data_IF_295130022860
#
_entry.id   IF_295130022860
#
_cell.length_a   1.000
_cell.length_b   1.000
_cell.length_c   1.000
_cell.angle_alpha   90.00
_cell.angle_beta   90.00
_cell.angle_gamma   90.00
#
_symmetry.space_group_name_H-M   'P 1'
#
loop_
_entity.id
_entity.type
_entity.pdbx_description
1 polymer ?
#
# COMPACT_ATOMS: atom_id res chain seq x y z
N UNK A 1 11.95 -4.10 12.73
CA UNK A 1 10.36 -3.94 12.35
C UNK A 1 9.90 -3.40 11.14
N UNK A 2 9.20 -4.61 10.10
CA UNK A 2 9.21 -4.49 8.64
C UNK A 2 8.38 -4.07 7.91
N UNK A 3 8.43 -2.39 7.33
CA UNK A 3 7.48 -2.17 6.43
C UNK A 3 7.85 -3.65 5.42
N UNK A 4 6.35 -3.95 4.78
CA UNK A 4 6.74 -4.81 3.37
C UNK A 4 6.16 -3.71 2.51
N UNK A 5 7.13 -3.05 1.64
CA UNK A 5 7.37 -3.17 0.44
C UNK A 5 7.64 -4.19 -0.15
N UNK A 6 6.75 -5.34 -0.33
CA UNK A 6 7.24 -6.18 -1.17
C UNK A 6 7.22 -5.77 -2.65
N UNK A 7 8.65 -5.23 -3.48
CA UNK A 7 9.07 -5.25 -4.58
C UNK A 7 8.40 -6.74 -5.64
N UNK A 8 7.57 -6.68 -6.19
CA UNK A 8 7.03 -7.87 -6.74
C UNK A 8 7.45 -7.05 -8.28
N UNK A 9 8.78 -7.80 -8.23
CA UNK A 9 9.12 -8.10 -10.17
C UNK A 9 8.01 -9.01 -10.72
N UNK A 10 7.41 -7.93 -11.66
CA UNK A 10 6.23 -8.37 -12.27
C UNK A 10 4.99 -7.75 -13.01
N UNK A 11 5.21 -6.66 -11.62
CA UNK A 11 4.14 -5.18 -11.67
C UNK A 11 4.55 -4.31 -12.96
N UNK A 12 3.86 -3.35 -13.41
CA UNK A 12 4.07 -2.44 -14.26
C UNK A 12 4.47 -1.25 -13.66
N UNK A 13 4.51 -1.34 -12.01
CA UNK A 13 4.33 -0.19 -11.58
C UNK A 13 4.88 -0.73 -9.92
N UNK A 14 5.85 0.20 -9.01
CA UNK A 14 6.10 -0.37 -7.48
C UNK A 14 4.83 -0.82 -7.29
N UNK A 15 4.74 -2.24 -6.27
CA UNK A 15 3.65 -2.72 -5.73
C UNK A 15 3.79 -2.39 -4.32
N UNK A 16 2.82 -2.33 -3.31
CA UNK A 16 2.82 -2.55 -2.04
C UNK A 16 1.43 -3.23 -1.06
N UNK A 17 1.76 -3.98 -0.41
CA UNK A 17 1.02 -5.18 0.11
C UNK A 17 0.40 -4.34 1.57
N UNK A 18 -0.54 -3.85 1.44
CA UNK A 18 -0.98 -3.07 3.27
C UNK A 18 -0.91 -4.15 4.03
N UNK A 19 -1.39 -5.37 3.97
CA UNK A 19 -1.77 -6.81 4.81
C UNK A 19 -0.05 -7.12 5.46
N UNK A 20 0.95 -6.85 5.14
CA UNK A 20 1.99 -7.03 5.31
C UNK A 20 2.83 -5.86 6.30
N UNK A 21 2.08 -4.90 6.45
CA UNK A 21 2.23 -4.05 7.49
C UNK A 21 1.85 -4.42 8.60
N UNK A 22 2.84 -4.37 9.85
CA UNK A 22 2.64 -4.16 11.09
C UNK A 22 1.85 -2.76 12.05
N UNK A 23 2.29 -1.81 10.92
CA UNK A 23 2.34 -0.44 11.18
C UNK A 23 0.47 -0.20 10.43
N UNK A 24 -0.03 -0.66 9.96
CA UNK A 24 -1.18 -0.28 9.33
C UNK A 24 -2.67 -0.69 10.22
N UNK A 25 -3.45 0.01 10.83
CA UNK A 25 -4.21 -0.15 11.41
C UNK A 25 -5.45 -0.21 11.32
N UNK A 26 -5.28 0.28 9.87
CA UNK A 26 -7.13 0.32 8.75
C UNK A 26 -6.34 0.48 7.32
N UNK A 27 -7.38 -0.09 6.80
CA UNK A 27 -7.34 0.35 5.12
C UNK A 27 -8.92 0.40 4.89
N UNK A 28 -9.93 1.15 4.13
CA UNK A 28 -10.65 1.48 3.64
C UNK A 28 -10.60 2.35 2.10
N UNK A 29 -11.47 1.10 1.63
CA UNK A 29 -11.93 1.60 0.08
C UNK A 29 -13.02 2.26 0.10
N UNK A 30 -13.37 3.20 -0.77
CA UNK A 30 -14.45 3.98 -1.00
C UNK A 30 -14.32 4.61 -2.60
N UNK A 31 -15.34 2.80 -3.07
CA UNK A 31 -15.64 3.01 -4.48
C UNK A 31 -16.18 4.20 -5.23
N UNK A 32 -17.25 4.91 -4.50
CA UNK A 32 -17.85 5.91 -5.36
C UNK A 32 -16.36 7.76 -5.25
N UNK A 33 -16.23 7.30 -4.50
CA UNK A 33 -14.96 8.32 -4.00
C UNK A 33 -13.48 7.89 -4.67
N UNK A 34 -13.45 6.73 -5.45
CA UNK A 34 -12.08 6.42 -5.73
C UNK A 34 -10.79 6.70 -4.65
N UNK A 35 -11.26 6.19 -3.87
CA UNK A 35 -10.45 6.31 -2.87
C UNK A 35 -9.68 5.31 -2.30
N UNK A 36 -8.46 5.44 -1.42
CA UNK A 36 -7.99 4.20 -0.51
C UNK A 36 -7.66 4.92 0.53
N UNK A 37 -8.29 4.84 1.58
CA UNK A 37 -7.78 5.47 3.66
C UNK A 37 -6.95 4.45 4.16
N UNK A 38 -5.48 4.98 4.27
CA UNK A 38 -4.71 3.88 5.38
C UNK A 38 -4.70 4.57 6.33
N UNK A 39 -4.70 4.01 7.08
CA UNK A 39 -4.39 4.47 8.85
C UNK A 39 -3.33 3.89 9.10
N UNK A 40 -2.40 4.76 10.31
CA UNK A 40 -1.51 4.05 10.87
C UNK A 40 -1.14 4.10 12.45
N UNK A 41 -0.31 3.00 12.78
CA UNK A 41 -0.10 3.16 14.64
C UNK A 41 0.38 4.19 14.94
N UNK A 42 1.54 5.15 14.24
CA UNK A 42 2.06 5.95 14.87
C UNK A 42 2.71 7.09 14.37
N UNK A 43 2.76 8.22 14.54
CA UNK A 43 3.32 9.29 14.00
C UNK A 43 4.83 8.92 13.19
N UNK A 44 5.73 7.90 13.67
CA UNK A 44 7.16 7.38 12.94
C UNK A 44 6.51 6.94 11.89
N UNK A 45 5.64 5.95 12.04
CA UNK A 45 5.46 5.00 10.69
C UNK A 45 4.47 5.86 9.59
N UNK A 46 3.65 6.77 10.11
CA UNK A 46 3.18 7.87 9.10
C UNK A 46 4.15 8.85 8.44
N UNK A 47 4.93 8.85 9.07
CA UNK A 47 6.27 10.23 8.54
C UNK A 47 7.07 9.04 7.40
N UNK A 48 6.97 7.96 7.85
CA UNK A 48 8.02 7.37 7.09
C UNK A 48 7.58 6.68 5.41
N UNK A 49 6.21 6.25 5.85
CA UNK A 49 5.07 5.84 4.75
C UNK A 49 5.24 6.96 4.19
N UNK A 50 4.78 8.09 4.49
CA UNK A 50 4.33 9.30 3.19
C UNK A 50 5.84 9.59 2.60
N UNK A 51 7.18 9.99 3.30
CA UNK A 51 8.19 10.16 2.63
C UNK A 51 8.35 9.31 1.61
N UNK A 52 8.04 7.75 1.60
CA UNK A 52 8.66 6.63 0.98
C UNK A 52 7.31 7.07 -0.39
N UNK A 53 6.23 6.81 -0.01
CA UNK A 53 5.01 7.17 -1.04
C UNK A 53 5.26 8.31 -2.03
N UNK A 54 5.59 9.77 -1.31
CA UNK A 54 6.01 10.29 -2.07
C UNK A 54 6.96 10.60 -2.91
N UNK A 55 8.00 9.51 -2.89
CA UNK A 55 8.82 9.15 -4.27
C UNK A 55 8.38 8.86 -5.43
N UNK A 56 7.30 8.01 -5.77
CA UNK A 56 6.74 7.22 -6.59
C UNK A 56 5.61 8.04 -6.93
N UNK A 57 5.59 8.43 -8.42
CA UNK A 57 4.75 9.55 -8.97
C UNK A 57 3.74 8.29 -9.13
N UNK A 58 3.53 7.09 -9.35
CA UNK A 58 2.89 6.18 -9.60
C UNK A 58 3.06 4.68 -8.96
N UNK A 59 1.69 4.14 -8.27
CA UNK A 59 2.55 2.99 -7.60
C UNK A 59 0.85 1.95 -7.80
N UNK A 60 1.09 0.65 -7.44
CA UNK A 60 0.12 -0.46 -6.80
C UNK A 60 -0.04 -0.51 -5.07
N UNK A 61 -1.51 -0.39 -4.87
CA UNK A 61 -1.80 -1.00 -3.68
C UNK A 61 -2.22 -2.08 -3.88
N UNK A 62 -1.86 -3.31 -3.30
CA UNK A 62 -2.81 -4.51 -3.10
C UNK A 62 -3.15 -4.56 -1.56
N UNK A 63 -4.58 -4.79 -1.74
CA UNK A 63 -5.08 -4.85 -0.72
C UNK A 63 -6.22 -5.87 -0.54
N UNK A 64 -6.78 -6.81 0.48
CA UNK A 64 -7.61 -7.63 0.86
C UNK A 64 -9.04 -6.94 0.79
N UNK A 65 -10.34 -6.67 -0.62
CA UNK A 65 -11.25 -6.71 -0.56
C UNK A 65 -12.08 -6.53 0.58
N UNK A 66 -12.49 -7.53 1.24
CA UNK A 66 -12.58 -7.52 2.87
C UNK A 66 -12.25 -6.48 3.94
N UNK A 67 -10.68 -6.73 4.04
CA UNK A 67 -10.31 -5.75 4.79
C UNK A 67 -10.45 -4.05 4.34
N UNK A 68 -10.62 -3.90 3.15
CA UNK A 68 -10.70 -2.54 2.48
C UNK A 68 -12.55 -2.12 2.53
N UNK A 69 -13.14 -3.28 3.15
CA UNK A 69 -14.82 -2.79 3.18
C UNK A 69 -15.51 -2.96 1.33
N UNK A 70 -15.28 -3.57 0.81
CA UNK A 70 -15.71 -3.78 -1.09
C UNK A 70 -16.83 -4.87 -0.88
N UNK A 71 -17.31 -5.79 0.14
CA UNK A 71 -18.07 -6.50 0.32
C UNK A 71 -17.71 -7.33 -0.51
N UNK A 72 -16.55 -7.36 -1.06
CA UNK A 72 -16.40 -8.85 -2.12
C UNK A 72 -15.84 -9.97 -1.22
N UNK A 73 -16.00 -11.50 -1.73
CA UNK A 73 -15.83 -12.40 -1.10
C UNK A 73 -14.19 -12.23 -0.14
N UNK A 74 -14.37 -13.27 0.58
CA UNK A 74 -13.43 -12.87 2.08
C UNK A 74 -11.99 -13.71 1.30
N UNK A 75 -10.67 -13.04 1.14
CA UNK A 75 -9.95 -13.57 0.71
C UNK A 75 -9.32 -12.96 -0.85
N UNK A 76 -10.36 -12.44 -1.41
CA UNK A 76 -9.67 -11.53 -3.04
C UNK A 76 -9.15 -10.35 -2.94
N UNK A 77 -8.01 -10.09 -3.57
CA UNK A 77 -7.30 -9.41 -3.47
C UNK A 77 -7.88 -8.44 -4.83
N UNK A 78 -7.77 -7.30 -4.19
CA UNK A 78 -8.19 -5.83 -4.96
C UNK A 78 -6.63 -4.97 -5.69
N UNK A 79 -6.46 -4.95 -6.78
CA UNK A 79 -5.22 -4.25 -7.24
C UNK A 79 -6.00 -3.00 -7.63
N UNK A 80 -5.31 -1.87 -7.26
CA UNK A 80 -5.97 -0.34 -7.06
C UNK A 80 -4.26 0.47 -7.66
N UNK A 81 -4.32 0.94 -8.96
CA UNK A 81 -3.25 1.89 -9.09
C UNK A 81 -3.50 3.48 -8.38
N UNK A 82 -2.71 3.80 -7.72
CA UNK A 82 -2.35 4.94 -6.82
C UNK A 82 -1.88 6.24 -8.16
N UNK A 83 -2.86 7.94 -8.07
CA UNK A 83 -2.55 8.39 -8.50
C UNK A 83 -2.31 9.64 -8.10
N UNK A 84 -2.04 10.15 -6.89
CA UNK A 84 -2.07 10.80 -5.58
C UNK A 84 -2.25 10.17 -4.29
N UNK A 85 -1.75 11.37 -3.49
CA UNK A 85 -1.34 10.71 -2.07
C UNK A 85 -1.87 12.24 -1.62
N UNK A 86 -2.91 12.34 -0.80
CA UNK A 86 -3.09 13.31 0.77
C UNK A 86 -2.99 13.22 1.83
N UNK A 87 -2.35 13.84 2.85
CA UNK A 87 -1.94 13.31 3.72
C UNK A 87 -2.67 13.73 4.82
N UNK A 88 -3.41 13.18 5.88
CA UNK A 88 -4.07 13.56 7.09
C UNK A 88 -3.56 13.64 8.38
N UNK A 89 -2.87 14.55 8.73
CA UNK A 89 -2.35 14.54 9.90
C UNK A 89 -2.80 14.10 11.32
N UNK A 90 -3.81 14.93 11.37
CA UNK A 90 -4.82 14.82 12.64
C UNK A 90 -5.27 13.44 13.03
N UNK A 91 -5.22 12.57 12.10
CA UNK A 91 -5.99 11.06 12.05
C UNK A 91 -4.56 10.16 12.01
N UNK A 92 -3.34 10.30 11.24
CA UNK A 92 -2.12 9.39 11.08
C UNK A 92 -2.85 8.52 9.56
N UNK A 93 -3.36 9.60 8.82
CA UNK A 93 -3.48 8.66 7.86
C UNK A 93 -3.15 9.02 6.27
N UNK A 94 -3.27 8.64 5.56
CA UNK A 94 -2.64 8.47 3.95
C UNK A 94 -4.22 8.30 3.11
N UNK A 95 -4.49 9.17 2.26
CA UNK A 95 -5.57 9.33 1.38
C UNK A 95 -5.02 8.91 -0.34
N UNK A 96 -5.13 7.68 -0.70
CA UNK A 96 -4.93 7.63 -2.12
C UNK A 96 -5.80 7.97 -2.79
N UNK A 97 -5.96 9.06 -3.43
CA UNK A 97 -6.61 8.63 -4.87
C UNK A 97 -6.54 7.63 -5.95
N UNK A 98 -7.12 6.51 -6.68
CA UNK A 98 -6.71 5.35 -7.20
C UNK A 98 -7.82 5.14 -8.37
N UNK A 99 -7.65 4.34 -9.29
CA UNK A 99 -8.18 3.79 -9.96
C UNK A 99 -8.14 2.24 -9.94
N UNK A 100 -8.95 1.33 -10.50
CA UNK A 100 -9.42 0.10 -9.88
C UNK A 100 -8.55 -0.68 -11.27
N UNK A 101 -7.30 -1.48 -11.10
CA UNK A 101 -7.07 -2.02 -12.21
C UNK A 101 -7.50 -4.15 -12.12
N UNK A 102 -7.50 -4.07 -13.46
CA UNK A 102 -7.29 -6.24 -13.59
C UNK A 102 -6.05 -6.25 -12.91
N UNK A 103 -6.20 -7.75 -12.02
CA UNK A 103 -4.35 -8.25 -11.87
C UNK A 103 -3.71 -8.67 -13.86
N UNK A 104 -4.12 -8.62 -14.52
CA UNK A 104 -3.92 -8.35 -16.01
C UNK A 104 -2.94 -7.41 -16.60
N UNK A 105 -3.90 -6.59 -16.01
CA UNK A 105 -3.15 -4.82 -16.47
C UNK A 105 -2.23 -4.50 -15.43
N UNK A 106 -2.44 -4.81 -14.24
CA UNK A 106 -1.23 -4.92 -13.44
C UNK A 106 0.14 -5.23 -13.33
N UNK A 107 0.13 -6.25 -14.34
CA UNK A 107 1.29 -7.35 -14.60
C UNK A 107 1.96 -6.97 -15.81
N UNK A 108 3.25 -7.24 -16.12
CA UNK A 108 4.08 -6.52 -16.93
C UNK A 108 4.05 -7.71 -17.94
N UNK A 109 3.76 -7.78 -19.14
CA UNK A 109 3.20 -8.84 -19.98
C UNK A 109 4.44 -10.14 -20.71
N UNK A 110 5.82 -8.97 -20.34
CA UNK A 110 6.95 -10.25 -20.31
C UNK A 110 8.06 -10.66 -18.63
N UNK A 111 7.22 -10.27 -17.77
CA UNK A 111 7.88 -10.38 -16.62
C UNK A 111 7.39 -11.63 -15.65
N UNK A 112 8.23 -12.81 -14.99
CA UNK A 112 7.40 -13.58 -14.13
C UNK A 112 7.79 -12.63 -12.51
N UNK A 113 6.31 -12.80 -12.45
CA UNK A 113 6.16 -12.40 -10.97
C UNK A 113 7.38 -12.96 -9.53
N UNK A 114 8.01 -12.32 -9.54
CA UNK A 114 8.71 -12.76 -8.34
C UNK A 114 8.41 -11.96 -7.03
N UNK A 115 8.38 -12.50 -6.00
CA UNK A 115 7.73 -11.69 -5.22
C UNK A 115 9.45 -11.48 -4.58
N UNK A 116 9.67 -10.28 -4.39
CA UNK A 116 10.78 -10.30 -3.73
C UNK A 116 10.58 -9.28 -1.66
N UNK A 117 10.53 -10.15 -1.13
CA UNK A 117 9.94 -9.88 0.14
C UNK A 117 11.29 -8.59 0.75
N UNK A 118 12.04 -7.78 0.08
CA UNK A 118 12.71 -6.78 0.65
C UNK A 118 11.93 -6.74 2.29
N UNK A 119 13.27 -6.99 3.34
CA UNK A 119 12.68 -6.50 4.55
C UNK A 119 13.28 -5.73 5.00
N UNK A 120 13.33 -3.98 4.85
CA UNK A 120 13.41 -2.25 5.16
C UNK A 120 13.57 -3.28 6.70
N UNK A 121 14.67 -3.44 7.13
CA UNK A 121 15.44 -3.23 8.85
C UNK A 121 15.63 -1.94 9.00
N UNK A 122 14.50 -1.32 9.87
CA UNK A 122 14.41 -0.12 10.77
C UNK A 122 15.57 -0.41 12.12
N UNK A 123 17.09 -0.24 11.72
CA UNK A 123 17.87 -0.22 12.98
C UNK A 123 17.12 1.17 13.75
N UNK A 124 16.51 0.45 14.74
CA UNK A 124 16.52 1.23 15.70
C UNK A 124 17.35 1.76 16.46
N UNK A 125 17.92 3.48 16.59
CA UNK A 125 18.91 3.98 17.54
C UNK A 125 18.34 3.68 18.31
N UNK A 126 19.10 2.40 19.22
CA UNK A 126 18.39 2.52 20.54
C UNK A 126 18.85 3.40 21.59
N UNK A 127 18.51 5.01 22.04
CA UNK A 127 18.89 5.57 23.43
C UNK A 127 19.27 4.46 24.07
N UNK A 128 20.90 5.60 24.70
CA UNK A 128 22.46 4.89 24.97
C UNK A 128 21.54 4.05 26.98
#
# INVERSE_FOLDING_TARGET
>A
RSFASVHVSGFTHPALILEHSTYVISTRCDEGLSTITVGFQNRTAWNMTLDAWKQHPKFLIIAFADSCGLGRQSGERSVHLVHNITSVWSQLEIVCQMSELSLTEAIHPDRQVAIDVDTFDVHDPSPP
#
